data_IF_715221249536
#
_entry.id   IF_715221249536
#
_cell.length_a   1.000
_cell.length_b   1.000
_cell.length_c   1.000
_cell.angle_alpha   90.00
_cell.angle_beta   90.00
_cell.angle_gamma   90.00
#
_symmetry.space_group_name_H-M   'P 1'
#
loop_
_entity.id
_entity.type
_entity.pdbx_description
1 polymer ?
#
# COMPACT_ATOMS: atom_id res chain seq x y z
N UNK A 1 -11.25 -16.47 -6.01
CA UNK A 1 -11.34 -15.06 -7.29
C UNK A 1 -10.10 -15.02 -8.33
N UNK A 2 -10.03 -14.71 -9.25
CA UNK A 2 -8.84 -14.54 -10.05
C UNK A 2 -7.59 -13.61 -9.54
N UNK A 3 -6.19 -13.63 -10.09
CA UNK A 3 -5.60 -12.79 -9.39
C UNK A 3 -5.93 -11.53 -9.96
N UNK A 4 -6.54 -11.22 -11.33
CA UNK A 4 -6.48 -10.32 -12.04
C UNK A 4 -7.64 -9.11 -10.50
N UNK A 5 -8.76 -9.95 -10.43
CA UNK A 5 -9.92 -8.99 -10.13
C UNK A 5 -9.65 -8.60 -8.52
N UNK A 6 -8.31 -9.55 -7.51
CA UNK A 6 -7.67 -9.73 -6.54
C UNK A 6 -6.82 -8.26 -6.11
N UNK A 7 -6.35 -7.60 -7.88
CA UNK A 7 -5.35 -6.67 -7.93
C UNK A 7 -6.28 -5.24 -8.08
N UNK A 8 -7.15 -5.41 -9.16
CA UNK A 8 -8.07 -4.27 -9.24
C UNK A 8 -8.71 -4.15 -7.63
N UNK A 9 -9.06 -4.79 -7.15
CA UNK A 9 -9.31 -4.12 -5.00
C UNK A 9 -8.24 -3.66 -4.97
N UNK A 10 -7.42 -4.41 -4.13
CA UNK A 10 -6.06 -4.02 -3.87
C UNK A 10 -5.75 -2.31 -4.58
N UNK A 11 -5.96 -2.47 -5.91
CA UNK A 11 -5.80 -0.82 -6.32
C UNK A 11 -6.80 -0.22 -5.82
N UNK A 12 -8.04 -0.77 -5.91
CA UNK A 12 -9.47 0.14 -5.81
C UNK A 12 -9.22 0.98 -3.77
N UNK A 13 -8.57 0.36 -3.19
CA UNK A 13 -8.72 0.15 -2.00
C UNK A 13 -7.31 1.21 -1.91
N UNK A 14 -6.20 1.42 -2.61
CA UNK A 14 -5.42 2.07 -2.94
C UNK A 14 -5.72 3.47 -3.10
N UNK A 15 -6.37 3.51 -4.18
CA UNK A 15 -7.01 5.18 -4.61
C UNK A 15 -7.62 5.55 -3.68
N UNK A 16 -8.24 4.41 -2.29
CA UNK A 16 -9.83 5.58 -1.96
C UNK A 16 -8.86 5.48 -0.61
N UNK A 17 -7.67 5.47 -0.14
CA UNK A 17 -6.69 5.79 0.85
C UNK A 17 -6.16 7.26 -0.16
N UNK A 18 -5.26 7.49 -0.87
CA UNK A 18 -4.56 7.86 -1.55
C UNK A 18 -5.86 9.42 -1.63
N UNK A 19 -6.91 9.12 -1.89
CA UNK A 19 -8.08 9.98 -2.15
C UNK A 19 -7.88 10.64 -0.58
N UNK A 20 -8.39 9.61 0.69
CA UNK A 20 -8.53 10.42 2.30
C UNK A 20 -7.35 10.54 2.43
N UNK A 21 -6.57 10.79 2.19
CA UNK A 21 -5.44 11.40 2.66
C UNK A 21 -4.78 12.91 2.04
N UNK A 22 -5.41 13.11 0.66
CA UNK A 22 -5.28 14.16 0.23
C UNK A 22 -4.08 14.12 -0.53
N UNK A 23 -3.42 12.73 -0.52
CA UNK A 23 -2.52 12.10 -1.04
C UNK A 23 -1.50 12.94 -2.69
N UNK A 24 -1.85 14.33 -2.51
CA UNK A 24 -1.09 14.82 -3.71
C UNK A 24 0.59 14.09 -4.13
N UNK A 25 0.33 13.41 -5.25
CA UNK A 25 1.57 12.79 -5.07
C UNK A 25 2.95 13.61 -6.25
N UNK A 26 2.31 14.86 -6.90
CA UNK A 26 2.99 16.51 -7.04
C UNK A 26 3.43 17.09 -5.90
N UNK A 27 3.09 17.08 -4.74
CA UNK A 27 3.35 17.80 -3.77
C UNK A 27 4.17 17.60 -2.38
N UNK A 28 4.63 15.90 -2.57
CA UNK A 28 5.25 15.17 -1.45
C UNK A 28 6.43 15.80 -1.51
N UNK A 29 7.02 16.60 -2.06
CA UNK A 29 8.19 17.44 -1.35
C UNK A 29 8.22 18.15 -0.20
N UNK A 30 8.86 17.85 0.84
CA UNK A 30 9.04 18.60 2.31
C UNK A 30 7.96 18.17 3.58
N UNK A 31 8.64 17.26 3.86
CA UNK A 31 9.04 17.56 5.37
C UNK A 31 9.49 15.62 6.14
N UNK A 32 10.88 15.84 6.53
CA UNK A 32 11.31 15.04 7.42
C UNK A 32 10.61 15.10 8.39
N UNK A 33 9.05 15.05 9.07
CA UNK A 33 8.70 14.66 10.03
C UNK A 33 8.86 13.05 10.52
N UNK A 34 9.88 12.72 11.14
CA UNK A 34 10.44 11.57 12.15
C UNK A 34 9.31 11.35 12.93
N UNK A 35 7.92 10.70 12.64
CA UNK A 35 6.98 9.94 13.07
C UNK A 35 7.36 8.47 13.00
N UNK A 36 7.35 7.94 14.17
CA UNK A 36 8.17 6.55 14.15
C UNK A 36 6.69 5.18 13.97
N UNK A 37 5.66 6.01 14.31
CA UNK A 37 4.48 5.42 14.21
C UNK A 37 3.20 6.55 13.58
N UNK A 38 2.56 5.57 13.02
CA UNK A 38 0.92 6.06 12.23
C UNK A 38 0.30 6.72 13.46
N UNK A 39 -0.41 8.25 13.24
CA UNK A 39 -1.53 7.86 13.93
C UNK A 39 -2.87 7.52 14.48
N UNK A 40 -3.30 7.17 15.54
CA UNK A 40 -4.35 6.23 15.63
C UNK A 40 -5.28 6.42 14.67
N UNK A 41 -5.48 7.77 14.24
CA UNK A 41 -7.16 8.13 13.16
C UNK A 41 -6.42 7.40 11.49
N UNK A 42 -5.69 7.34 11.43
CA UNK A 42 -4.67 6.68 10.07
C UNK A 42 -4.61 5.41 10.25
N UNK A 43 -4.11 4.72 11.41
CA UNK A 43 -4.80 3.64 11.70
C UNK A 43 -5.91 2.96 11.62
N UNK A 44 -6.76 3.48 12.39
CA UNK A 44 -8.38 3.48 12.07
C UNK A 44 -8.46 3.10 10.62
N UNK A 45 -8.57 4.04 9.80
CA UNK A 45 -8.64 4.41 8.34
C UNK A 45 -8.29 2.76 7.88
N UNK A 46 -7.25 2.66 8.12
CA UNK A 46 -6.35 1.36 7.07
C UNK A 46 -7.18 0.47 7.67
N UNK A 47 -7.24 -0.27 9.12
CA UNK A 47 -8.54 -1.24 8.89
C UNK A 47 -9.58 -1.05 8.53
N UNK A 48 -10.35 0.13 8.33
CA UNK A 48 -11.87 -0.22 7.69
C UNK A 48 -11.56 -0.34 6.32
N UNK A 49 -10.18 0.17 5.98
CA UNK A 49 -10.38 -0.12 4.25
C UNK A 49 -10.19 -1.71 3.90
N UNK A 50 -9.35 -2.55 5.26
CA UNK A 50 -9.06 -3.89 4.89
C UNK A 50 -10.23 -4.34 5.32
N UNK A 51 -11.17 -3.91 6.29
CA UNK A 51 -12.79 -4.81 6.31
C UNK A 51 -13.47 -4.57 5.29
N UNK A 52 -13.47 -3.34 4.51
CA UNK A 52 -14.42 -2.91 3.23
C UNK A 52 -14.13 -3.65 2.23
N UNK A 53 -12.70 -4.05 2.38
CA UNK A 53 -12.37 -4.34 0.85
C UNK A 53 -11.68 -6.32 0.78
N UNK A 54 -12.17 -6.59 2.24
CA UNK A 54 -11.79 -7.82 2.34
C UNK A 54 -10.15 -7.71 2.05
N UNK A 55 -9.69 -7.77 2.30
CA UNK A 55 -7.72 -7.50 2.12
C UNK A 55 -7.39 -8.67 2.78
N UNK A 56 -6.59 -8.99 2.43
CA UNK A 56 -5.73 -10.48 3.45
C UNK A 56 -4.60 -10.01 3.74
N UNK A 57 -4.25 -10.24 5.00
CA UNK A 57 -2.63 -10.17 5.49
C UNK A 57 -1.72 -9.08 4.64
N UNK A 58 -1.57 -9.76 3.64
CA UNK A 58 -0.38 -9.39 2.86
C UNK A 58 -1.24 -8.37 1.89
N UNK A 59 -2.12 -8.30 1.19
CA UNK A 59 -2.70 -6.86 0.53
C UNK A 59 -2.73 -5.75 1.94
N UNK A 60 -3.03 -6.13 2.97
CA UNK A 60 -3.21 -5.31 4.26
C UNK A 60 -1.69 -4.65 4.12
N UNK A 61 -1.03 -5.16 4.51
CA UNK A 61 0.43 -5.35 4.90
C UNK A 61 1.25 -4.09 3.65
N UNK A 62 0.62 -4.34 2.18
CA UNK A 62 1.17 -3.77 0.91
C UNK A 62 0.33 -2.55 1.56
N UNK A 63 -0.99 -2.35 1.63
CA UNK A 63 -1.84 -0.98 2.15
C UNK A 63 -0.80 -0.34 3.04
N UNK A 64 -1.05 -0.67 4.65
CA UNK A 64 0.24 0.04 5.07
C UNK A 64 1.36 0.34 4.86
N UNK A 65 2.08 -0.01 4.26
CA UNK A 65 3.36 -0.10 3.58
C UNK A 65 3.35 1.19 2.77
N UNK A 66 2.37 1.25 2.18
CA UNK A 66 2.08 2.54 1.19
C UNK A 66 1.75 3.49 1.73
N UNK A 67 1.01 3.65 3.35
CA UNK A 67 0.50 4.73 3.74
C UNK A 67 1.56 5.27 4.67
N UNK A 68 2.71 4.65 5.18
CA UNK A 68 3.64 4.72 5.99
C UNK A 68 4.44 5.60 4.72
N UNK A 69 4.99 5.09 3.90
CA UNK A 69 5.60 5.54 2.78
C UNK A 69 5.21 7.22 2.50
N UNK A 70 4.34 7.20 2.57
CA UNK A 70 3.58 8.15 1.86
C UNK A 70 3.36 9.68 3.28
N UNK A 71 2.90 9.22 4.46
CA UNK A 71 2.95 10.07 5.59
C UNK A 71 4.36 10.28 5.80
N UNK A 72 5.44 9.25 5.41
CA UNK A 72 6.73 9.74 5.78
C UNK A 72 7.69 10.46 4.54
N UNK A 73 6.85 10.99 3.53
CA UNK A 73 7.11 11.39 2.20
C UNK A 73 8.45 10.85 1.57
N UNK A 74 8.20 9.58 1.93
CA UNK A 74 9.26 8.62 0.94
C UNK A 74 8.64 8.10 -0.44
N UNK A 75 9.23 9.25 -1.18
CA UNK A 75 9.09 9.33 -2.94
C UNK A 75 8.60 7.95 -3.63
N UNK A 76 9.72 7.44 -2.78
CA UNK A 76 10.16 5.94 -3.30
C UNK A 76 9.30 4.69 -2.99
N UNK A 77 8.55 4.52 -2.34
CA UNK A 77 7.72 3.30 -1.65
C UNK A 77 6.71 3.14 -2.62
N UNK A 78 6.45 3.73 -3.85
CA UNK A 78 5.48 2.78 -5.00
C UNK A 78 6.27 2.19 -5.75
N UNK A 79 7.84 2.51 -5.82
CA UNK A 79 8.98 1.63 -6.78
C UNK A 79 9.42 0.81 -6.11
N UNK A 80 9.39 0.92 -4.84
CA UNK A 80 10.19 -0.33 -3.59
C UNK A 80 8.58 -1.22 -3.50
N UNK A 81 7.66 -0.47 -3.64
CA UNK A 81 6.54 -1.68 -3.34
C UNK A 81 6.53 -2.45 -5.03
N UNK A 82 6.60 -1.98 -5.82
CA UNK A 82 6.30 -2.45 -7.08
C UNK A 82 7.64 -3.19 -7.54
N UNK A 83 8.88 -2.96 -7.44
CA UNK A 83 9.55 -3.67 -6.98
C UNK A 83 9.47 -5.34 -6.18
N UNK A 84 9.10 -4.67 -5.27
CA UNK A 84 8.83 -6.17 -4.12
C UNK A 84 7.75 -6.88 -4.91
N UNK A 85 6.76 -6.45 -5.15
CA UNK A 85 5.67 -7.05 -6.23
C UNK A 85 6.44 -8.09 -6.71
N UNK A 86 6.96 -7.61 -7.92
CA UNK A 86 8.12 -7.82 -8.98
C UNK A 86 8.71 -9.53 -8.21
N UNK A 87 9.56 -8.76 -7.34
CA UNK A 87 10.45 -10.07 -6.75
C UNK A 87 9.69 -11.11 -5.94
N UNK A 88 8.51 -10.68 -5.41
CA UNK A 88 7.61 -12.06 -4.44
C UNK A 88 6.95 -12.69 -5.86
N UNK A 89 6.06 -11.87 -6.62
CA UNK A 89 5.70 -12.42 -7.82
C UNK A 89 6.70 -13.52 -8.46
N UNK A 90 8.27 -13.14 -9.21
CA UNK A 90 9.09 -13.85 -9.15
C UNK A 90 9.57 -15.08 -8.30
N UNK A 91 9.59 -14.88 -7.15
CA UNK A 91 9.37 -15.84 -6.32
C UNK A 91 8.47 -17.00 -6.36
N UNK A 92 7.09 -16.50 -6.05
CA UNK A 92 6.06 -17.11 -6.42
C UNK A 92 6.07 -18.09 -7.78
N UNK A 93 6.28 -17.56 -8.42
CA UNK A 93 6.38 -18.26 -10.09
C UNK A 93 8.04 -19.21 -9.78
N UNK A 94 8.96 -18.87 -9.01
CA UNK A 94 9.95 -19.92 -9.18
C UNK A 94 9.35 -21.14 -8.10
N UNK A 95 8.91 -21.03 -7.43
CA UNK A 95 7.94 -21.91 -6.48
C UNK A 95 7.06 -22.85 -7.30
N UNK A 96 6.29 -22.45 -7.68
CA UNK A 96 5.62 -22.98 -8.56
C UNK A 96 5.67 -23.53 -9.93
N UNK A 97 7.23 -23.74 -10.78
CA UNK A 97 7.26 -24.33 -11.51
C UNK A 97 6.76 -23.92 -13.02
N UNK A 98 6.58 -22.92 -13.30
CA UNK A 98 6.45 -22.46 -14.43
C UNK A 98 7.32 -21.46 -15.43
#
# INVERSE_FOLDING_TARGET
MDVETRTSILMDAFEELKKKWEIDEDKLMVKEEKADVLPESKVSELMQLKEKYKLDDIEFLFLVGAAVGFYQGQMNVKNVVFRKLNTVNQFVNAILKK
#
